data_IF_822676027378
#
_entry.id   IF_822676027378
#
_cell.length_a   1.000
_cell.length_b   1.000
_cell.length_c   1.000
_cell.angle_alpha   90.00
_cell.angle_beta   90.00
_cell.angle_gamma   90.00
#
_symmetry.space_group_name_H-M   'P 1'
#
loop_
_entity.id
_entity.type
_entity.pdbx_description
1 polymer ?
#
# COMPACT_ATOMS: atom_id res chain seq x y z
N UNK A 1 18.75 -5.17 30.83
CA UNK A 1 17.63 -6.30 30.73
C UNK A 1 16.71 -5.80 30.26
N UNK A 2 15.97 -6.19 28.84
CA UNK A 2 14.51 -6.10 28.54
C UNK A 2 14.43 -4.69 27.15
N UNK A 3 15.08 -4.25 26.49
CA UNK A 3 14.71 -3.13 25.27
C UNK A 3 13.84 -3.83 24.39
N UNK A 4 13.05 -4.92 24.91
CA UNK A 4 12.23 -5.33 24.05
C UNK A 4 11.10 -4.69 23.08
N UNK A 5 12.09 -4.99 22.11
CA UNK A 5 10.25 -3.93 20.96
C UNK A 5 8.95 -4.21 20.99
N UNK A 6 8.26 -3.74 21.68
CA UNK A 6 6.95 -3.69 22.01
C UNK A 6 6.25 -5.10 20.83
N UNK A 7 5.74 -5.73 21.15
CA UNK A 7 4.83 -6.75 20.47
C UNK A 7 4.25 -6.25 19.51
N UNK A 8 3.28 -5.06 20.06
CA UNK A 8 2.55 -4.31 18.79
C UNK A 8 3.91 -3.80 17.16
N UNK A 9 4.86 -3.24 17.91
CA UNK A 9 5.60 -2.61 16.72
C UNK A 9 5.75 -3.96 16.09
N UNK A 10 6.58 -4.75 16.82
CA UNK A 10 6.76 -6.50 15.80
C UNK A 10 5.34 -7.04 14.92
N UNK A 11 4.42 -6.73 15.47
CA UNK A 11 3.05 -7.14 14.94
C UNK A 11 2.80 -6.23 13.88
N UNK A 12 3.39 -4.71 13.37
CA UNK A 12 2.57 -3.62 12.87
C UNK A 12 3.80 -3.65 11.65
N UNK A 13 5.24 -4.24 11.60
CA UNK A 13 5.99 -4.35 11.07
C UNK A 13 6.01 -5.59 10.38
N UNK A 14 5.34 -6.55 10.63
CA UNK A 14 4.93 -7.90 10.00
C UNK A 14 4.05 -7.77 8.86
N UNK A 15 2.54 -6.90 9.46
CA UNK A 15 1.65 -6.76 8.70
C UNK A 15 2.24 -5.68 7.66
N UNK A 16 3.10 -5.04 7.48
CA UNK A 16 3.70 -3.77 6.69
C UNK A 16 4.09 -5.24 5.48
N UNK A 17 5.10 -5.83 5.88
CA UNK A 17 5.72 -6.36 5.34
C UNK A 17 4.91 -7.45 4.76
N UNK A 18 3.74 -7.96 5.09
CA UNK A 18 2.37 -8.91 4.80
C UNK A 18 2.04 -7.97 3.06
N UNK A 19 1.82 -7.12 3.47
CA UNK A 19 1.12 -6.03 2.72
C UNK A 19 2.04 -5.93 1.74
N UNK A 20 3.50 -5.40 2.00
CA UNK A 20 4.21 -5.41 1.10
C UNK A 20 4.41 -6.31 -0.12
N UNK A 21 4.70 -7.61 0.15
CA UNK A 21 4.65 -8.97 -0.16
C UNK A 21 2.92 -8.76 -1.24
N UNK A 22 2.62 -8.87 -0.68
CA UNK A 22 0.98 -8.98 -1.92
C UNK A 22 0.51 -7.93 -2.81
N UNK A 23 1.78 -7.23 -3.03
CA UNK A 23 1.49 -5.75 -4.00
C UNK A 23 2.56 -5.81 -4.86
N UNK A 24 3.49 -7.19 -4.60
CA UNK A 24 4.39 -8.01 -5.52
C UNK A 24 4.97 -7.05 -6.43
N UNK A 25 4.95 -6.22 -7.28
CA UNK A 25 5.44 -5.04 -8.20
C UNK A 25 5.80 -3.68 -7.05
N UNK A 26 7.33 -3.30 -7.59
CA UNK A 26 8.00 -2.29 -6.25
C UNK A 26 7.08 -1.16 -6.65
N UNK A 27 6.86 -0.65 -8.16
CA UNK A 27 6.38 0.61 -8.51
C UNK A 27 4.54 0.94 -7.57
N UNK A 28 4.20 -0.49 -7.43
CA UNK A 28 2.66 -0.40 -7.28
C UNK A 28 2.56 -0.20 -5.71
N UNK A 29 3.65 -1.10 -5.28
CA UNK A 29 4.38 -0.80 -3.73
C UNK A 29 4.19 0.64 -3.19
N UNK A 30 5.44 1.46 -4.25
CA UNK A 30 5.52 2.69 -4.02
C UNK A 30 4.17 3.67 -3.61
N UNK A 31 3.44 3.44 -5.05
CA UNK A 31 2.26 4.87 -5.06
C UNK A 31 1.35 4.56 -3.89
N UNK A 32 0.88 2.93 -3.83
CA UNK A 32 0.55 2.87 -2.54
C UNK A 32 1.30 3.56 -1.01
N UNK A 33 2.56 2.89 -1.04
CA UNK A 33 3.32 3.79 -0.02
C UNK A 33 3.08 5.43 0.32
N UNK A 34 3.64 5.69 -0.56
CA UNK A 34 3.14 7.46 -0.81
C UNK A 34 1.70 8.07 -0.51
N UNK A 35 0.92 6.95 -1.17
CA UNK A 35 -0.60 7.75 -1.28
C UNK A 35 -0.83 7.49 0.38
N UNK A 36 -1.30 6.40 0.93
CA UNK A 36 -1.89 5.78 2.53
C UNK A 36 -1.00 6.04 3.54
N UNK A 37 0.42 5.93 3.61
CA UNK A 37 1.12 6.11 4.87
C UNK A 37 2.07 7.28 5.04
N UNK A 38 2.46 8.19 3.74
CA UNK A 38 3.22 9.49 3.21
C UNK A 38 1.91 10.54 3.46
N UNK A 39 0.79 10.27 2.72
CA UNK A 39 -0.28 10.98 2.47
C UNK A 39 0.07 11.81 1.55
N UNK A 40 0.62 12.12 0.35
CA UNK A 40 1.03 12.55 -0.93
C UNK A 40 -0.16 12.05 -1.73
N UNK A 41 -0.73 13.35 -2.33
CA UNK A 41 -1.45 13.63 -3.36
C UNK A 41 -1.26 12.57 -4.39
N UNK A 42 -2.09 12.22 -5.62
CA UNK A 42 -1.78 11.72 -6.77
C UNK A 42 -1.11 12.61 -7.72
N UNK A 43 -1.49 13.75 -7.45
CA UNK A 43 -0.93 14.69 -8.26
C UNK A 43 0.55 15.04 -7.91
N UNK A 44 0.91 14.84 -6.95
CA UNK A 44 2.03 15.31 -6.06
C UNK A 44 2.96 14.02 -7.08
N UNK A 45 2.99 13.10 -6.68
CA UNK A 45 3.14 11.58 -6.85
C UNK A 45 3.54 11.90 -8.64
N UNK A 46 2.33 11.84 -9.08
CA UNK A 46 2.30 12.54 -11.20
C UNK A 46 3.71 13.43 -11.19
N UNK A 47 3.39 14.32 -10.61
CA UNK A 47 4.68 15.88 -11.09
C UNK A 47 6.10 15.63 -10.83
N UNK A 48 6.26 14.45 -9.62
CA UNK A 48 7.64 13.63 -9.04
C UNK A 48 8.30 12.89 -9.62
N UNK A 49 7.38 11.98 -10.14
CA UNK A 49 7.88 10.91 -10.97
C UNK A 49 8.12 11.23 -12.47
N UNK A 50 7.70 12.00 -13.24
CA UNK A 50 7.15 12.78 -14.44
C UNK A 50 5.72 11.84 -14.69
N UNK A 51 5.40 10.88 -14.19
CA UNK A 51 4.26 9.81 -14.97
C UNK A 51 2.77 10.70 -15.26
N UNK A 52 2.58 10.19 -16.12
CA UNK A 52 0.93 10.50 -16.09
C UNK A 52 0.08 9.97 -14.98
N UNK A 53 -0.80 11.14 -14.37
CA UNK A 53 -2.16 11.32 -13.57
C UNK A 53 -2.62 9.58 -14.10
N UNK A 54 -3.19 9.17 -14.68
CA UNK A 54 -4.24 8.12 -15.18
C UNK A 54 -2.63 7.09 -14.75
N UNK A 55 -2.06 7.32 -14.76
CA UNK A 55 -0.97 5.97 -15.12
C UNK A 55 -0.94 5.68 -13.26
N UNK A 56 -0.44 6.49 -12.34
CA UNK A 56 -0.59 6.72 -10.71
C UNK A 56 -2.04 5.99 -10.16
N UNK A 57 -2.80 6.78 -11.05
CA UNK A 57 -4.09 6.36 -10.60
C UNK A 57 -5.01 4.95 -10.74
N UNK A 58 -4.13 4.30 -11.99
CA UNK A 58 -4.28 3.02 -12.15
C UNK A 58 -3.11 1.92 -11.30
N UNK A 59 -2.19 2.42 -11.08
CA UNK A 59 -1.49 1.53 -10.25
C UNK A 59 -1.33 1.69 -8.42
N UNK A 60 -2.48 2.56 -8.27
CA UNK A 60 -2.88 3.10 -6.95
C UNK A 60 -4.28 1.59 -7.04
N UNK A 61 -5.43 1.99 -7.84
CA UNK A 61 -6.16 0.94 -8.12
C UNK A 61 -6.13 -0.49 -8.31
N UNK A 62 -4.68 -0.55 -8.64
CA UNK A 62 -4.37 -2.25 -8.93
C UNK A 62 -3.80 -2.17 -7.33
N UNK A 63 -2.84 -1.58 -6.50
CA UNK A 63 -2.28 -2.01 -5.22
C UNK A 63 -3.38 -1.93 -3.80
N UNK A 64 -4.67 -1.29 -4.46
CA UNK A 64 -6.18 -1.50 -2.92
C UNK A 64 -6.76 -2.58 -3.55
N UNK A 65 -6.74 -3.41 -5.25
CA UNK A 65 -7.46 -4.72 -5.18
C UNK A 65 -6.54 -5.62 -4.86
N UNK A 66 -4.94 -5.57 -4.89
CA UNK A 66 -4.67 -6.23 -4.18
C UNK A 66 -4.70 -6.70 -2.73
N UNK A 67 -4.97 -5.25 -2.35
CA UNK A 67 -4.54 -5.60 -0.80
C UNK A 67 -5.88 -6.00 -0.04
N UNK A 68 -7.03 -5.67 -0.87
CA UNK A 68 -8.43 -5.94 -0.91
C UNK A 68 -8.50 -7.43 -1.03
N UNK A 69 -8.03 -8.08 -1.68
CA UNK A 69 -8.08 -9.67 -1.89
C UNK A 69 -7.10 -10.09 -0.66
N UNK A 70 -5.67 -9.33 -0.51
CA UNK A 70 -4.78 -9.73 0.79
C UNK A 70 -5.64 -9.75 2.21
N UNK A 71 -6.76 -9.00 2.20
CA UNK A 71 -7.62 -8.75 4.04
C UNK A 71 -8.73 -10.02 3.42
N UNK A 72 -8.64 -10.19 2.68
CA UNK A 72 -10.07 -10.95 2.49
C UNK A 72 -11.58 -10.18 2.25
N UNK A 73 -11.39 -8.81 1.76
CA UNK A 73 -12.23 -8.02 1.62
C UNK A 73 -13.30 -8.25 0.23
N UNK A 74 -12.42 -9.04 -0.65
CA UNK A 74 -13.16 -8.93 -1.93
C UNK A 74 -13.64 -9.94 -2.45
N UNK A 75 -15.13 -9.92 -1.99
CA UNK A 75 -16.02 -11.68 -1.89
C UNK A 75 -17.56 -11.07 -1.33
N UNK A 76 -17.49 -9.67 -0.66
CA UNK A 76 -19.01 -8.74 -0.23
C UNK A 76 -19.60 -7.96 -1.48
N UNK A 77 -20.49 -8.92 -2.21
CA UNK A 77 -21.69 -8.01 -3.02
C UNK A 77 -22.07 -7.37 -2.15
N UNK A 78 -21.85 -5.98 -2.23
CA UNK A 78 -22.97 -5.09 -1.30
C UNK A 78 -24.02 -5.30 -2.68
N UNK A 79 -24.97 -6.16 -2.34
CA UNK A 79 -25.95 -6.10 -2.56
C UNK A 79 -27.16 -4.71 -2.39
#
# INVERSE_FOLDING_TARGET
MGGGVPDRVLSAGRAHAQAAAALGHWEVAEVVRKTCLEGQSVKAIAERSGEGRDVVVKLLKVGLDLLAVHYGMMGRKVG
#
